data_IF_516795180449
#
_entry.id   IF_516795180449
#
_cell.length_a   1.000
_cell.length_b   1.000
_cell.length_c   1.000
_cell.angle_alpha   90.00
_cell.angle_beta   90.00
_cell.angle_gamma   90.00
#
_symmetry.space_group_name_H-M   'P 1'
#
loop_
_entity.id
_entity.type
_entity.pdbx_description
1 polymer ?
#
# COMPACT_ATOMS: atom_id res chain seq x y z
N UNK A 1 -1.97 31.34 -16.56
CA UNK A 1 -2.73 31.29 -17.84
C UNK A 1 -3.57 32.81 -17.60
N UNK A 2 -3.29 34.03 -18.30
CA UNK A 2 -3.92 35.35 -18.40
C UNK A 2 -5.57 34.74 -18.76
N UNK A 3 -6.48 35.05 -17.68
CA UNK A 3 -7.50 35.01 -17.80
C UNK A 3 -8.20 35.80 -19.58
N UNK A 4 -8.95 35.15 -20.92
CA UNK A 4 -9.75 35.31 -21.34
C UNK A 4 -10.54 36.15 -21.21
N UNK A 5 -11.12 37.68 -20.60
CA UNK A 5 -12.13 38.27 -20.47
C UNK A 5 -13.43 37.90 -19.09
N UNK A 6 -12.41 38.83 -18.24
CA UNK A 6 -13.25 38.32 -16.95
C UNK A 6 -13.96 36.86 -16.23
N UNK A 7 -13.20 35.50 -16.54
CA UNK A 7 -13.59 34.75 -15.83
C UNK A 7 -12.74 33.70 -15.68
N UNK A 8 -12.88 33.00 -14.61
CA UNK A 8 -12.00 32.25 -13.85
C UNK A 8 -10.98 31.54 -14.58
N UNK A 9 -9.51 31.82 -14.66
CA UNK A 9 -8.32 31.37 -15.33
C UNK A 9 -8.34 29.54 -14.30
N UNK A 10 -9.22 29.11 -13.94
CA UNK A 10 -8.82 27.54 -13.52
C UNK A 10 -9.17 26.81 -14.48
N UNK A 11 -8.65 25.94 -14.88
CA UNK A 11 -8.69 24.43 -15.95
C UNK A 11 -8.70 23.03 -15.49
N UNK A 12 -9.41 22.21 -14.94
CA UNK A 12 -9.46 20.31 -14.86
C UNK A 12 -8.61 19.93 -15.55
N UNK A 13 -8.01 18.96 -15.60
CA UNK A 13 -6.87 18.07 -16.20
C UNK A 13 -7.88 17.13 -17.76
N UNK A 14 -9.51 17.66 -17.48
CA UNK A 14 -10.76 16.74 -18.51
C UNK A 14 -10.43 18.39 -19.25
N UNK A 15 -9.53 19.34 -19.37
CA UNK A 15 -10.09 20.55 -19.85
C UNK A 15 -11.02 20.98 -19.82
N UNK A 16 -12.02 21.05 -18.85
CA UNK A 16 -13.28 22.01 -18.24
C UNK A 16 -12.35 22.95 -17.91
N UNK A 17 -12.80 24.63 -18.38
CA UNK A 17 -12.56 25.97 -17.81
C UNK A 17 -13.49 26.63 -16.84
N UNK A 18 -13.23 27.10 -15.95
CA UNK A 18 -14.92 27.46 -14.75
C UNK A 18 -15.46 28.67 -15.74
N UNK A 19 -16.49 29.13 -15.39
CA UNK A 19 -17.50 29.68 -15.99
C UNK A 19 -17.69 31.35 -14.95
N UNK A 20 -17.00 30.88 -13.69
CA UNK A 20 -17.29 32.23 -12.50
C UNK A 20 -16.50 33.82 -12.87
N UNK A 21 -17.04 34.46 -12.89
CA UNK A 21 -16.14 36.08 -12.85
C UNK A 21 -14.90 35.78 -12.08
N UNK A 22 -14.03 36.33 -12.02
CA UNK A 22 -12.73 35.88 -11.71
C UNK A 22 -12.46 37.79 -11.05
N UNK A 23 -12.01 37.06 -9.86
CA UNK A 23 -11.63 38.32 -8.85
C UNK A 23 -9.84 38.89 -9.73
N UNK A 24 -9.54 40.15 -8.23
CA UNK A 24 -8.56 40.69 -9.44
C UNK A 24 -6.82 39.53 -9.19
N UNK A 25 -6.95 38.18 -8.56
CA UNK A 25 -5.83 36.86 -8.95
C UNK A 25 -6.04 36.21 -10.09
N UNK A 26 -7.37 36.75 -10.64
CA UNK A 26 -7.58 35.93 -12.02
C UNK A 26 -7.99 34.41 -11.80
N UNK A 27 -8.62 34.11 -10.50
CA UNK A 27 -9.23 33.06 -10.24
C UNK A 27 -10.74 33.47 -9.77
N UNK A 28 -11.83 32.85 -9.79
CA UNK A 28 -13.08 32.91 -8.55
C UNK A 28 -12.98 32.99 -7.54
N UNK A 29 -14.13 33.25 -6.67
CA UNK A 29 -13.84 32.90 -5.24
C UNK A 29 -13.49 31.49 -4.76
N UNK A 30 -14.00 30.41 -5.23
CA UNK A 30 -13.64 28.77 -4.89
C UNK A 30 -12.40 28.76 -5.22
N UNK A 31 -11.79 29.14 -6.32
CA UNK A 31 -10.73 28.72 -7.12
C UNK A 31 -9.33 29.28 -6.22
N UNK A 32 -9.74 30.80 -5.95
CA UNK A 32 -8.97 31.53 -5.00
C UNK A 32 -7.92 31.19 -4.16
N UNK A 33 -7.00 30.49 -3.80
CA UNK A 33 -6.48 30.30 -2.35
C UNK A 33 -6.47 31.15 -1.45
N UNK A 34 -6.23 32.68 -2.01
CA UNK A 34 -5.89 33.82 -1.32
C UNK A 34 -7.14 34.72 -0.85
N UNK A 35 -8.59 34.05 -1.06
CA UNK A 35 -9.14 34.33 -0.31
C UNK A 35 -9.93 33.79 0.66
N UNK A 36 -9.84 33.75 2.01
CA UNK A 36 -10.33 33.21 3.32
C UNK A 36 -11.51 32.97 3.03
N UNK A 37 -12.18 31.93 3.43
CA UNK A 37 -13.81 31.24 3.51
C UNK A 37 -13.57 30.57 5.12
N UNK A 38 -13.06 30.54 6.04
CA UNK A 38 -13.10 30.09 7.25
C UNK A 38 -14.28 30.12 7.84
N UNK A 39 -15.00 31.52 7.69
CA UNK A 39 -15.92 32.21 8.32
C UNK A 39 -17.23 32.01 7.45
N UNK A 40 -17.17 31.80 6.54
CA UNK A 40 -17.94 31.95 5.20
C UNK A 40 -19.08 30.31 5.31
N UNK A 41 -20.43 30.65 5.02
CA UNK A 41 -21.56 29.06 5.08
C UNK A 41 -21.69 29.04 3.63
N UNK A 42 -20.61 28.02 3.57
CA UNK A 42 -20.13 27.73 1.69
C UNK A 42 -20.97 26.56 1.56
N UNK A 43 -21.46 25.93 2.82
CA UNK A 43 -21.86 24.26 2.86
C UNK A 43 -23.08 24.08 1.90
N UNK A 44 -24.18 24.87 1.52
CA UNK A 44 -25.14 25.22 0.80
C UNK A 44 -24.74 25.31 -0.48
N UNK A 45 -23.92 26.63 -0.96
CA UNK A 45 -23.48 26.56 -2.42
C UNK A 45 -22.35 25.80 -2.77
N UNK A 46 -21.67 24.96 -1.90
CA UNK A 46 -20.94 23.80 -2.72
C UNK A 46 -22.14 22.61 -2.86
N UNK A 47 -23.33 22.32 -1.67
CA UNK A 47 -23.97 22.09 -2.75
C UNK A 47 -25.06 21.76 -3.78
N UNK A 48 -25.20 22.93 -4.44
CA UNK A 48 -26.25 23.62 -5.11
C UNK A 48 -25.53 23.39 -6.47
N UNK A 49 -23.69 23.45 -5.95
CA UNK A 49 -22.63 23.78 -7.43
C UNK A 49 -22.77 22.05 -7.68
N UNK A 50 -22.51 21.49 -7.06
CA UNK A 50 -22.11 19.57 -7.22
C UNK A 50 -23.88 19.15 -8.10
N UNK A 51 -25.10 19.65 -7.42
CA UNK A 51 -26.41 19.78 -7.83
C UNK A 51 -26.63 20.23 -9.35
N UNK A 52 -25.86 21.02 -9.56
CA UNK A 52 -25.99 21.61 -11.11
C UNK A 52 -25.08 20.85 -11.97
N UNK A 53 -24.25 19.62 -11.30
CA UNK A 53 -23.23 18.55 -12.21
C UNK A 53 -22.16 19.51 -12.47
N UNK A 54 -21.96 20.06 -11.82
CA UNK A 54 -20.38 20.84 -11.90
C UNK A 54 -19.41 20.21 -11.15
N UNK A 55 -18.08 20.37 -12.12
CA UNK A 55 -17.14 20.07 -11.14
C UNK A 55 -16.22 20.62 -9.82
N UNK A 56 -16.36 19.92 -8.93
CA UNK A 56 -15.72 20.98 -7.84
C UNK A 56 -14.13 20.55 -7.63
N UNK A 57 -13.75 20.20 -9.11
CA UNK A 57 -12.17 20.47 -9.38
C UNK A 57 -11.36 21.71 -8.83
N UNK A 58 -10.19 21.72 -8.25
CA UNK A 58 -9.45 22.69 -7.45
C UNK A 58 -10.07 23.80 -6.67
N UNK A 59 -10.94 23.41 -5.54
CA UNK A 59 -12.15 24.56 -4.56
C UNK A 59 -11.03 24.49 -3.93
N UNK A 60 -11.15 25.63 -2.84
CA UNK A 60 -10.00 26.03 -2.04
C UNK A 60 -10.87 26.12 -0.71
N UNK A 61 -11.05 25.34 -0.11
CA UNK A 61 -11.99 25.18 1.26
C UNK A 61 -11.01 24.74 2.42
N UNK A 62 -10.09 25.36 2.42
CA UNK A 62 -9.19 25.38 3.69
C UNK A 62 -9.99 25.71 4.76
N UNK A 63 -9.92 25.20 5.92
CA UNK A 63 -10.37 25.62 7.29
C UNK A 63 -11.93 26.22 7.52
N UNK A 64 -12.89 25.66 6.01
CA UNK A 64 -14.11 25.61 6.19
C UNK A 64 -15.06 24.98 7.10
N UNK A 65 -16.27 25.32 7.46
CA UNK A 65 -17.30 24.13 8.01
C UNK A 65 -18.08 23.65 7.27
N UNK A 66 -17.64 22.39 6.95
CA UNK A 66 -18.54 21.92 5.81
C UNK A 66 -18.94 20.44 6.26
N UNK A 67 -19.68 20.71 7.92
CA UNK A 67 -20.33 19.29 8.61
C UNK A 67 -21.47 18.98 7.87
N UNK A 68 -21.42 17.45 7.78
CA UNK A 68 -22.51 17.03 7.43
C UNK A 68 -22.98 17.86 6.04
N UNK A 69 -22.09 17.79 4.87
CA UNK A 69 -21.85 18.28 3.82
C UNK A 69 -21.83 17.03 2.78
N UNK A 70 -23.09 16.75 1.82
CA UNK A 70 -23.88 15.96 1.33
C UNK A 70 -23.37 15.97 -0.28
N UNK A 71 -22.32 15.54 -0.59
CA UNK A 71 -21.83 15.64 -2.87
C UNK A 71 -22.09 14.01 -2.86
N UNK A 72 -22.98 13.16 -2.63
CA UNK A 72 -24.00 12.42 -2.98
C UNK A 72 -24.49 12.54 -4.67
N UNK A 73 -24.04 11.90 -5.35
CA UNK A 73 -24.54 12.39 -7.12
C UNK A 73 -25.51 11.14 -7.05
N UNK A 74 -26.64 11.50 -6.38
CA UNK A 74 -28.08 10.29 -6.63
C UNK A 74 -28.52 9.99 -7.98
N UNK A 75 -28.88 9.19 -8.59
CA UNK A 75 -29.09 9.25 -9.77
C UNK A 75 -27.74 8.86 -10.78
N UNK A 76 -26.71 8.84 -10.55
CA UNK A 76 -24.93 8.39 -11.18
C UNK A 76 -24.62 7.27 -10.33
N UNK A 77 -23.88 6.55 -11.18
CA UNK A 77 -22.98 5.54 -10.75
C UNK A 77 -21.84 5.94 -10.16
N UNK A 78 -21.39 7.50 -10.96
CA UNK A 78 -20.62 8.27 -10.44
C UNK A 78 -20.33 8.95 -9.65
N UNK A 79 -19.87 9.36 -8.90
CA UNK A 79 -19.69 10.43 -7.51
C UNK A 79 -19.50 11.70 -8.33
N UNK A 80 -19.41 12.87 -7.56
CA UNK A 80 -18.74 14.15 -8.32
C UNK A 80 -17.52 14.25 -8.29
N UNK A 81 -16.98 15.75 -9.35
CA UNK A 81 -15.37 15.58 -9.63
C UNK A 81 -15.08 16.64 -8.85
N UNK A 82 -13.78 16.45 -7.75
CA UNK A 82 -13.90 16.72 -6.68
C UNK A 82 -12.41 17.19 -6.50
N UNK A 83 -11.42 17.22 -7.28
CA UNK A 83 -10.17 16.74 -7.85
C UNK A 83 -9.07 17.80 -7.46
N UNK A 84 -8.07 17.88 -6.91
CA UNK A 84 -7.10 18.93 -6.28
C UNK A 84 -7.55 19.94 -5.40
N UNK A 85 -8.84 19.37 -4.69
CA UNK A 85 -9.45 20.55 -4.05
C UNK A 85 -8.74 20.42 -2.63
N UNK A 86 -8.64 21.65 -2.08
CA UNK A 86 -8.37 21.89 -0.52
C UNK A 86 -8.62 22.02 0.17
N UNK A 87 -8.66 21.15 1.04
CA UNK A 87 -9.89 21.17 2.35
C UNK A 87 -8.90 20.75 3.82
N UNK A 88 -7.88 21.91 3.39
CA UNK A 88 -6.91 21.99 4.58
C UNK A 88 -7.73 22.09 6.06
N UNK A 89 -6.99 21.79 6.89
CA UNK A 89 -7.82 21.39 8.15
C UNK A 89 -9.74 21.76 8.01
N UNK A 90 -10.72 21.34 6.96
CA UNK A 90 -11.99 21.63 7.19
C UNK A 90 -12.56 20.95 8.11
N UNK A 91 -13.74 21.08 8.40
CA UNK A 91 -14.06 20.46 9.24
C UNK A 91 -15.46 19.58 8.26
N UNK A 92 -15.32 18.19 7.83
CA UNK A 92 -15.83 17.30 7.14
C UNK A 92 -16.41 16.07 7.80
N UNK A 93 -16.81 16.41 9.55
CA UNK A 93 -17.77 15.84 10.38
C UNK A 93 -19.00 15.45 9.72
N UNK A 94 -19.37 13.96 9.58
CA UNK A 94 -20.33 13.33 9.21
C UNK A 94 -20.39 13.51 7.51
N UNK A 95 -19.91 13.73 7.02
CA UNK A 95 -19.90 14.12 5.64
C UNK A 95 -20.48 12.67 4.76
N UNK A 96 -20.76 13.65 3.52
CA UNK A 96 -21.33 12.30 2.57
C UNK A 96 -21.09 12.38 1.39
N UNK A 97 -19.67 11.39 1.78
CA UNK A 97 -18.94 11.45 -0.02
C UNK A 97 -18.73 10.40 -0.29
N UNK A 98 -20.10 9.41 -0.89
CA UNK A 98 -20.40 8.13 -1.49
C UNK A 98 -19.95 8.31 -2.86
N UNK A 99 -18.77 7.44 -3.20
CA UNK A 99 -18.06 7.91 -4.81
C UNK A 99 -17.47 8.60 -5.40
N UNK A 100 -17.21 9.64 -4.40
CA UNK A 100 -16.71 10.78 -4.79
C UNK A 100 -15.14 10.74 -5.02
N UNK A 101 -14.84 11.79 -6.22
CA UNK A 101 -13.33 11.52 -6.74
C UNK A 101 -13.06 12.72 -5.99
N UNK A 102 -12.07 12.70 -5.22
CA UNK A 102 -10.70 13.41 -4.26
C UNK A 102 -9.39 13.47 -4.82
N UNK A 103 -9.06 12.62 -5.98
CA UNK A 103 -7.82 12.06 -6.57
C UNK A 103 -6.87 13.63 -6.49
N UNK A 104 -5.51 14.01 -5.82
CA UNK A 104 -4.83 14.69 -6.11
C UNK A 104 -5.56 15.61 -4.73
N UNK A 105 -6.58 15.22 -4.19
CA UNK A 105 -6.84 16.68 -3.15
C UNK A 105 -6.77 16.74 -2.10
N UNK A 106 -6.12 17.89 -0.95
CA UNK A 106 -5.54 17.62 0.13
C UNK A 106 -6.70 17.67 1.48
N UNK A 107 -6.65 16.85 2.20
CA UNK A 107 -7.95 16.55 3.16
C UNK A 107 -6.54 16.49 4.43
N UNK A 108 -5.22 17.38 4.52
CA UNK A 108 -4.51 17.31 5.26
C UNK A 108 -5.07 18.02 6.63
N UNK A 109 -5.14 17.26 7.96
CA UNK A 109 -5.60 18.20 9.09
C UNK A 109 -7.08 18.04 9.07
N UNK A 110 -7.83 17.65 8.30
CA UNK A 110 -9.24 17.80 8.28
C UNK A 110 -9.96 16.52 9.34
N UNK A 111 -11.41 17.44 10.02
CA UNK A 111 -12.16 16.28 10.22
C UNK A 111 -12.77 15.42 9.61
N UNK A 112 -12.67 14.39 9.61
CA UNK A 112 -13.58 13.59 8.88
C UNK A 112 -14.34 12.57 9.74
N UNK A 113 -14.52 12.67 10.64
CA UNK A 113 -15.56 12.11 12.00
C UNK A 113 -16.68 11.39 11.84
N UNK A 114 -16.83 10.41 11.45
CA UNK A 114 -18.42 10.07 11.03
C UNK A 114 -18.70 9.58 9.30
N UNK A 115 -17.35 10.61 8.75
CA UNK A 115 -17.90 10.72 7.58
C UNK A 115 -18.20 9.31 6.72
N UNK A 116 -18.83 9.42 5.52
CA UNK A 116 -18.85 8.09 4.66
C UNK A 116 -17.98 8.39 3.21
N UNK A 117 -16.76 7.88 3.28
CA UNK A 117 -15.95 7.83 1.83
C UNK A 117 -16.34 6.93 1.19
N UNK A 118 -17.03 5.84 1.81
CA UNK A 118 -17.80 4.59 0.90
C UNK A 118 -16.98 4.68 -0.95
N UNK A 119 -16.09 3.66 -1.64
CA UNK A 119 -16.27 4.02 -2.78
C UNK A 119 -15.85 5.24 -3.32
N UNK A 120 -14.78 6.17 -2.51
CA UNK A 120 -14.61 7.41 -2.33
C UNK A 120 -12.61 6.82 -3.61
N UNK A 121 -12.37 7.72 -4.34
CA UNK A 121 -11.32 8.07 -5.08
C UNK A 121 -10.17 8.47 -4.42
N UNK A 122 -8.85 8.55 -3.95
CA UNK A 122 -8.40 9.07 -3.11
C UNK A 122 -7.00 8.78 -3.50
N UNK A 123 -6.56 8.46 -4.64
CA UNK A 123 -5.28 8.61 -5.35
C UNK A 123 -4.36 9.44 -5.27
N UNK A 124 -3.35 10.00 -4.92
CA UNK A 124 -2.80 11.12 -4.55
C UNK A 124 -3.45 12.18 -3.49
N UNK A 125 -4.44 11.59 -2.97
CA UNK A 125 -4.82 12.68 -1.69
C UNK A 125 -3.97 12.65 -0.30
N UNK A 126 -3.85 14.27 -0.01
CA UNK A 126 -3.55 13.99 1.21
C UNK A 126 -3.87 14.01 2.44
N UNK A 127 -3.63 12.94 3.06
CA UNK A 127 -3.89 12.40 4.13
C UNK A 127 -3.44 12.53 5.79
N UNK A 128 -2.58 13.63 5.50
CA UNK A 128 -1.47 13.81 6.85
C UNK A 128 -2.68 14.49 7.98
N UNK A 129 -2.45 13.54 8.89
CA UNK A 129 -3.43 14.22 10.04
C UNK A 129 -4.52 14.61 9.83
N UNK A 130 -5.52 14.10 8.88
CA UNK A 130 -6.80 13.82 8.82
C UNK A 130 -7.22 12.32 10.21
N UNK A 131 -8.55 13.49 11.01
CA UNK A 131 -8.87 12.77 11.93
C UNK A 131 -10.31 11.57 11.02
N UNK A 132 -9.97 10.10 11.04
CA UNK A 132 -11.17 9.66 10.08
C UNK A 132 -11.87 8.44 10.90
N UNK A 133 -11.81 9.22 12.37
CA UNK A 133 -12.66 8.14 13.49
C UNK A 133 -14.06 8.09 12.94
N UNK A 134 -14.39 6.88 12.99
CA UNK A 134 -15.76 6.32 12.43
C UNK A 134 -15.72 6.52 11.16
N UNK A 135 -14.65 7.16 10.33
CA UNK A 135 -15.00 7.47 8.92
C UNK A 135 -15.20 5.85 8.00
N UNK A 136 -16.32 5.54 7.36
CA UNK A 136 -16.46 4.50 6.55
C UNK A 136 -15.47 4.77 5.06
N UNK A 137 -14.84 3.21 5.36
CA UNK A 137 -13.28 3.40 4.46
C UNK A 137 -13.64 1.90 3.14
N UNK A 138 -14.61 1.36 3.09
CA UNK A 138 -14.77 0.31 2.34
C UNK A 138 -14.88 0.82 0.73
N UNK A 139 -14.01 0.18 -0.04
CA UNK A 139 -13.98 0.13 -1.39
C UNK A 139 -13.27 0.99 -2.17
N UNK A 140 -12.43 2.22 -1.10
CA UNK A 140 -11.81 3.07 -1.46
C UNK A 140 -10.82 2.83 -2.59
N UNK A 141 -10.28 3.69 -3.77
CA UNK A 141 -9.39 3.84 -4.59
C UNK A 141 -8.51 4.46 -3.88
N UNK A 142 -7.23 3.81 -3.28
CA UNK A 142 -6.25 4.74 -2.40
C UNK A 142 -5.14 4.75 -3.57
N UNK A 143 -5.21 4.26 -4.84
CA UNK A 143 -4.24 4.03 -5.93
C UNK A 143 -2.80 3.25 -5.26
N UNK A 144 -1.93 3.13 -6.14
CA UNK A 144 -0.68 2.58 -5.91
C UNK A 144 0.23 3.10 -4.81
N UNK A 145 0.30 4.47 -5.03
CA UNK A 145 1.77 4.99 -4.16
C UNK A 145 0.93 6.38 -3.36
N UNK A 146 1.01 6.58 -2.17
CA UNK A 146 0.57 8.12 -1.42
C UNK A 146 1.37 9.21 -1.68
N UNK A 147 0.68 9.86 -1.82
CA UNK A 147 1.16 11.22 -2.37
C UNK A 147 2.65 11.56 -1.28
N UNK A 148 2.90 11.36 -0.27
CA UNK A 148 4.20 11.85 0.63
C UNK A 148 5.11 10.40 0.29
N UNK A 149 4.48 9.70 -0.32
CA UNK A 149 6.00 8.49 -1.12
C UNK A 149 6.39 8.69 -2.66
N UNK A 150 5.22 9.54 -3.46
CA UNK A 150 6.09 10.19 -4.77
C UNK A 150 6.83 10.92 -4.66
N UNK A 151 6.40 12.20 -3.36
CA UNK A 151 7.32 12.74 -3.15
C UNK A 151 8.51 12.79 -2.43
N UNK A 152 8.31 11.91 -1.65
CA UNK A 152 9.94 11.03 -1.02
C UNK A 152 11.01 10.73 -1.69
N UNK A 153 10.15 9.66 -3.06
CA UNK A 153 11.26 9.28 -3.99
C UNK A 153 11.48 9.94 -4.96
N UNK A 154 11.53 11.48 -5.23
CA UNK A 154 11.48 12.52 -5.90
C UNK A 154 12.72 13.49 -5.41
N UNK A 155 12.47 13.25 -3.66
CA UNK A 155 13.48 14.02 -2.71
C UNK A 155 14.66 13.18 -2.74
N UNK A 156 14.46 11.80 -2.37
CA UNK A 156 15.74 10.97 -2.69
C UNK A 156 16.49 11.16 -4.25
N UNK A 157 15.96 10.54 -5.36
CA UNK A 157 16.36 11.67 -6.52
C UNK A 157 17.14 12.14 -6.82
N UNK A 158 16.86 13.71 -5.91
CA UNK A 158 17.74 14.83 -6.33
C UNK A 158 18.81 15.01 -4.95
N UNK A 159 19.24 13.61 -3.95
CA UNK A 159 19.74 13.96 -2.91
C UNK A 159 19.76 14.26 -2.13
N UNK A 160 17.99 15.10 -1.60
CA UNK A 160 17.25 15.68 -0.69
C UNK A 160 17.40 14.33 0.54
N UNK A 161 18.36 14.31 1.05
CA UNK A 161 18.01 13.09 1.76
C UNK A 161 17.61 13.36 3.54
N UNK A 162 17.26 14.48 3.99
CA UNK A 162 16.62 15.48 4.98
C UNK A 162 15.11 15.36 4.56
N UNK A 163 14.64 16.07 3.50
CA UNK A 163 13.36 16.18 2.91
C UNK A 163 13.19 14.86 3.10
N UNK A 164 13.85 13.52 2.49
CA UNK A 164 13.03 12.57 2.09
C UNK A 164 12.53 11.54 3.20
N UNK A 165 13.61 12.12 4.55
CA UNK A 165 12.97 11.14 5.36
C UNK A 165 12.11 12.00 6.14
N UNK A 166 11.91 13.25 6.28
CA UNK A 166 10.46 13.42 6.70
C UNK A 166 9.07 13.13 6.10
N UNK A 167 9.71 13.46 4.30
CA UNK A 167 8.35 12.53 4.08
C UNK A 167 7.71 11.43 3.88
N UNK A 168 8.94 10.22 4.61
CA UNK A 168 8.85 8.73 4.76
C UNK A 168 7.73 8.83 5.71
N UNK A 169 8.04 10.02 7.12
CA UNK A 169 7.67 9.81 8.46
C UNK A 169 6.26 10.65 8.39
N UNK A 170 6.00 11.25 7.35
CA UNK A 170 4.47 11.60 7.13
C UNK A 170 3.88 10.14 6.37
N UNK A 171 4.42 9.69 5.50
CA UNK A 171 3.76 8.28 4.90
C UNK A 171 3.38 7.65 6.05
N UNK A 172 4.29 7.17 6.69
CA UNK A 172 4.14 6.41 7.88
C UNK A 172 2.90 6.85 8.81
N UNK A 173 3.09 7.75 9.12
CA UNK A 173 1.43 8.51 10.09
C UNK A 173 0.09 8.22 9.26
N UNK A 174 0.24 8.60 7.75
CA UNK A 174 -0.87 8.08 7.24
C UNK A 174 -1.53 7.21 7.32
N UNK A 175 -0.22 5.74 6.68
CA UNK A 175 -0.34 4.39 6.57
C UNK A 175 -0.98 3.83 8.33
N UNK A 176 -0.50 4.71 9.51
CA UNK A 176 -0.65 4.14 10.18
C UNK A 176 -2.53 4.82 10.59
N UNK A 177 -2.68 5.63 10.75
CA UNK A 177 -4.16 6.41 10.73
C UNK A 177 -5.12 5.70 9.73
N UNK A 178 -4.83 5.20 8.22
CA UNK A 178 -5.83 4.62 8.18
C UNK A 178 -5.46 3.02 8.45
N UNK A 179 -4.63 2.75 8.71
CA UNK A 179 -4.57 0.67 9.21
C UNK A 179 -5.13 0.97 10.33
N UNK A 180 -5.22 1.74 11.38
CA UNK A 180 -6.13 1.54 12.62
C UNK A 180 -7.10 1.54 12.40
N UNK A 181 -7.77 3.03 11.29
CA UNK A 181 -9.15 2.93 10.94
C UNK A 181 -10.15 1.47 10.51
N UNK A 182 -9.01 1.31 9.28
CA UNK A 182 -9.65 -0.20 8.88
C UNK A 182 -9.79 -1.41 9.52
N UNK A 183 -8.49 -1.28 10.76
CA UNK A 183 -8.79 -2.78 11.41
C UNK A 183 -9.87 -2.70 12.67
N UNK A 184 -10.13 -1.42 13.07
CA UNK A 184 -11.41 -1.29 13.52
C UNK A 184 -12.71 -1.65 12.86
N UNK A 185 -12.45 -1.74 11.66
CA UNK A 185 -14.20 -1.84 10.60
C UNK A 185 -14.15 -2.98 10.06
N UNK A 186 -12.94 -4.12 10.47
CA UNK A 186 -12.66 -5.15 10.25
C UNK A 186 -12.37 -5.28 8.20
N UNK A 187 -11.60 -4.48 8.02
CA UNK A 187 -11.15 -4.53 6.84
C UNK A 187 -9.62 -4.75 7.02
N UNK A 188 -9.76 -5.82 6.79
CA UNK A 188 -8.14 -6.67 6.92
C UNK A 188 -7.46 -6.43 5.90
N UNK A 189 -8.09 -6.57 4.59
CA UNK A 189 -7.05 -6.85 3.89
C UNK A 189 -6.57 -5.10 3.45
N UNK A 190 -7.24 -3.97 3.22
CA UNK A 190 -6.70 -2.87 3.22
C UNK A 190 -6.00 -2.84 4.23
N UNK A 191 -5.79 -3.36 5.63
CA UNK A 191 -5.46 -2.89 6.85
C UNK A 191 -3.93 -3.30 6.81
N UNK A 192 -4.01 -4.92 6.04
CA UNK A 192 -2.51 -5.04 5.89
C UNK A 192 -2.11 -4.60 4.70
N UNK A 193 -2.55 -4.04 3.78
CA UNK A 193 -1.59 -3.47 2.65
C UNK A 193 -1.14 -2.32 3.62
N UNK A 194 -1.75 -1.31 4.51
CA UNK A 194 -1.32 -0.09 4.91
C UNK A 194 -0.25 -0.77 6.08
N UNK A 195 -0.47 -1.70 6.82
CA UNK A 195 0.23 -2.32 7.28
C UNK A 195 1.82 -2.77 7.14
N UNK A 196 1.74 -3.09 5.82
CA UNK A 196 3.14 -3.51 4.94
C UNK A 196 4.15 -1.98 4.64
N UNK A 197 3.02 -1.30 3.75
CA UNK A 197 3.61 0.12 3.91
C UNK A 197 4.41 0.95 4.77
N UNK A 198 3.45 1.40 5.97
CA UNK A 198 3.90 1.51 7.50
C UNK A 198 5.52 0.99 8.05
N UNK A 199 5.59 -0.25 7.60
CA UNK A 199 6.83 -1.19 7.65
C UNK A 199 7.27 -0.93 7.02
N UNK A 200 7.83 -0.66 5.49
CA UNK A 200 8.49 -0.40 4.78
C UNK A 200 8.82 1.38 4.50
N UNK A 201 8.05 2.27 5.02
CA UNK A 201 8.48 3.48 5.57
C UNK A 201 9.37 3.64 6.12
N UNK A 202 8.73 2.97 7.71
CA UNK A 202 10.25 2.97 9.01
C UNK A 202 11.62 2.44 8.72
N UNK A 203 11.27 1.33 7.71
CA UNK A 203 12.36 1.15 7.22
C UNK A 203 13.74 2.36 5.90
N UNK A 204 12.74 2.91 5.38
CA UNK A 204 13.18 3.95 4.83
C UNK A 204 13.97 5.18 5.64
N UNK A 205 13.54 5.15 6.51
CA UNK A 205 13.69 5.92 7.68
C UNK A 205 14.92 5.66 8.72
N UNK A 206 15.10 4.15 8.52
CA UNK A 206 17.02 4.05 9.31
C UNK A 206 17.98 3.88 8.18
N UNK A 207 19.24 3.99 8.83
CA UNK A 207 20.61 4.34 8.45
C UNK A 207 20.45 3.16 7.19
N UNK A 208 21.27 3.23 6.36
CA UNK A 208 21.82 2.12 5.03
C UNK A 208 22.10 0.99 5.01
N UNK A 209 23.28 1.00 5.99
CA UNK A 209 24.02 -0.14 6.70
C UNK A 209 23.54 -0.23 7.96
N UNK A 210 22.40 -0.26 8.69
CA UNK A 210 21.99 -0.87 9.69
C UNK A 210 21.41 -2.37 9.56
N UNK A 211 21.94 -2.87 11.25
CA UNK A 211 21.78 -4.36 10.95
C UNK A 211 20.42 -4.49 10.97
N UNK A 212 19.25 -3.47 11.91
CA UNK A 212 17.85 -3.40 11.85
C UNK A 212 17.19 -3.15 10.68
N UNK A 213 17.62 -2.40 9.72
CA UNK A 213 17.44 -2.35 8.10
C UNK A 213 17.56 -3.39 7.27
N UNK A 214 18.54 -4.36 7.56
CA UNK A 214 18.99 -5.64 7.06
C UNK A 214 17.66 -6.74 7.47
N UNK A 215 17.55 -6.80 8.76
CA UNK A 215 16.31 -7.66 9.45
C UNK A 215 14.96 -7.20 8.96
N UNK A 216 14.68 -6.04 9.23
CA UNK A 216 13.62 -5.77 8.26
C UNK A 216 13.56 -5.55 7.16
N UNK A 217 14.35 -5.95 5.82
CA UNK A 217 14.15 -6.10 5.03
C UNK A 217 14.05 -7.50 4.54
N UNK A 218 14.89 -8.42 5.01
CA UNK A 218 14.59 -9.87 5.44
C UNK A 218 13.24 -9.93 5.19
N UNK A 219 12.66 -9.71 6.77
CA UNK A 219 11.00 -10.11 6.75
C UNK A 219 10.27 -9.51 6.12
N UNK A 220 10.52 -8.84 4.94
CA UNK A 220 9.48 -8.27 4.54
C UNK A 220 9.76 -8.91 2.97
N UNK A 221 11.15 -9.50 2.59
CA UNK A 221 11.21 -10.85 1.86
C UNK A 221 10.33 -11.95 1.59
N UNK A 222 10.75 -12.51 3.64
CA UNK A 222 10.29 -13.94 3.62
C UNK A 222 8.73 -13.76 4.01
N UNK A 223 8.16 -13.06 4.68
CA UNK A 223 6.56 -12.85 4.72
C UNK A 223 5.84 -11.90 4.58
N UNK A 224 6.77 -10.48 4.07
CA UNK A 224 5.73 -9.59 3.87
C UNK A 224 5.45 -9.08 5.34
N UNK A 225 6.39 -8.77 6.40
CA UNK A 225 6.18 -8.74 7.74
C UNK A 225 4.54 -9.52 8.09
N UNK A 226 4.59 -10.85 7.78
CA UNK A 226 3.27 -11.53 8.52
C UNK A 226 2.30 -11.12 7.98
N UNK A 227 2.21 -10.87 6.65
CA UNK A 227 0.92 -10.51 5.93
C UNK A 227 0.70 -11.03 4.46
N UNK A 228 1.91 -11.91 4.17
CA UNK A 228 1.86 -12.53 2.74
C UNK A 228 2.03 -13.63 2.60
N UNK A 229 1.26 -14.58 2.91
CA UNK A 229 1.39 -16.00 3.44
C UNK A 229 2.41 -16.64 2.15
N UNK A 230 1.78 -16.39 0.82
CA UNK A 230 2.29 -17.01 -1.01
C UNK A 230 3.84 -16.59 -0.66
N UNK A 231 4.20 -15.49 0.09
CA UNK A 231 5.81 -14.97 0.10
C UNK A 231 6.09 -16.16 0.91
N UNK A 232 5.60 -16.81 2.09
CA UNK A 232 6.27 -17.98 2.75
C UNK A 232 6.51 -19.62 2.22
N UNK A 233 5.40 -19.61 1.37
CA UNK A 233 5.40 -20.84 0.12
C UNK A 233 5.99 -20.45 -0.69
N UNK A 234 6.67 -19.21 -1.77
CA UNK A 234 7.54 -19.40 -2.67
C UNK A 234 8.76 -19.49 -2.04
N UNK A 235 9.31 -18.74 -0.95
CA UNK A 235 10.19 -18.93 0.29
C UNK A 235 10.78 -20.27 0.19
N UNK A 236 10.08 -21.05 0.90
CA UNK A 236 9.90 -22.41 1.22
C UNK A 236 10.16 -23.27 0.09
N UNK A 237 9.79 -23.10 -1.23
CA UNK A 237 10.26 -23.62 -2.76
C UNK A 237 11.27 -23.17 -3.06
N UNK A 238 11.73 -21.93 -3.02
CA UNK A 238 13.28 -21.74 -3.12
C UNK A 238 14.14 -22.31 -2.57
N UNK A 239 13.75 -22.50 -0.98
CA UNK A 239 15.25 -23.33 -0.14
C UNK A 239 15.03 -24.62 -0.63
N UNK A 240 13.69 -25.48 -0.87
CA UNK A 240 13.75 -26.44 -2.04
C UNK A 240 14.82 -27.12 -2.76
N UNK A 241 14.13 -26.31 -3.98
CA UNK A 241 15.17 -26.22 -4.97
C UNK A 241 16.77 -25.61 -5.11
N UNK A 242 17.54 -24.62 -3.73
CA UNK A 242 18.16 -24.44 -3.69
C UNK A 242 19.03 -25.72 -3.00
N UNK A 243 18.33 -26.51 -2.22
CA UNK A 243 18.85 -27.51 -1.55
C UNK A 243 18.88 -28.73 -2.59
N UNK A 244 18.12 -28.83 -3.30
CA UNK A 244 17.83 -30.24 -3.96
C UNK A 244 19.47 -29.39 -5.26
N UNK A 245 19.88 -28.82 -5.51
CA UNK A 245 20.59 -28.26 -6.55
C UNK A 245 21.58 -28.61 -5.73
N UNK A 246 22.37 -28.23 -4.38
CA UNK A 246 23.38 -28.57 -3.65
C UNK A 246 23.83 -30.08 -3.36
N UNK A 247 22.71 -30.65 -3.02
CA UNK A 247 22.88 -32.03 -2.94
C UNK A 247 23.11 -33.04 -4.71
N UNK A 248 22.43 -32.40 -5.62
CA UNK A 248 23.00 -33.13 -6.58
C UNK A 248 24.50 -32.49 -7.15
N UNK A 249 24.97 -31.52 -6.77
CA UNK A 249 26.57 -30.93 -6.78
C UNK A 249 27.28 -32.10 -5.56
N UNK A 250 27.10 -31.76 -4.71
CA UNK A 250 27.49 -32.42 -3.37
C UNK A 250 27.06 -34.39 -3.09
N UNK A 251 26.77 -35.01 -3.90
CA UNK A 251 26.47 -36.29 -4.55
C UNK A 251 26.17 -37.34 -3.27
N UNK A 252 25.11 -36.81 -2.87
CA UNK A 252 24.22 -37.68 -2.07
C UNK A 252 23.73 -39.36 -1.88
N UNK A 253 23.80 -39.68 -2.93
CA UNK A 253 23.40 -41.02 -3.59
C UNK A 253 24.47 -41.83 -3.84
N UNK A 254 25.95 -41.30 -4.12
CA UNK A 254 26.98 -42.09 -4.02
C UNK A 254 26.85 -43.85 -3.26
N UNK A 255 26.02 -43.88 -1.78
CA UNK A 255 25.86 -44.65 -0.89
C UNK A 255 25.14 -45.80 -1.37
N UNK A 256 23.87 -45.46 -2.18
CA UNK A 256 22.79 -46.41 -2.66
C UNK A 256 22.92 -45.59 -3.84
N UNK A 257 23.04 -46.41 -4.84
CA UNK A 257 22.23 -46.05 -6.33
C UNK A 257 21.45 -46.99 -6.83
N UNK A 258 20.57 -45.89 -7.21
CA UNK A 258 19.11 -46.30 -7.35
C UNK A 258 18.96 -46.67 -8.78
N UNK A 259 19.64 -45.85 -10.18
CA UNK A 259 19.67 -45.70 -11.36
C UNK A 259 20.73 -46.48 -12.08
N UNK A 260 21.39 -48.15 -11.45
CA UNK A 260 22.48 -47.87 -11.57
C UNK A 260 23.08 -48.20 -13.15
N UNK A 261 21.09 -48.50 -14.16
CA UNK A 261 21.53 -49.32 -15.06
C UNK A 261 21.30 -48.08 -16.08
N UNK A 262 20.91 -46.88 -15.79
CA UNK A 262 20.63 -45.75 -16.58
C UNK A 262 22.17 -45.12 -17.02
N UNK A 263 21.88 -44.69 -18.07
CA UNK A 263 23.36 -43.87 -18.45
C UNK A 263 22.77 -42.66 -19.56
N UNK A 264 23.73 -41.75 -19.78
CA UNK A 264 23.69 -40.43 -20.66
C UNK A 264 22.71 -39.36 -20.03
N UNK A 265 22.39 -38.36 -20.49
CA UNK A 265 21.21 -37.09 -19.67
C UNK A 265 20.14 -37.59 -19.18
N UNK A 266 19.91 -39.06 -19.20
CA UNK A 266 18.32 -39.38 -18.75
C UNK A 266 19.03 -39.68 -17.04
N UNK A 267 20.25 -39.89 -17.33
CA UNK A 267 20.43 -40.54 -15.48
C UNK A 267 20.79 -39.26 -14.58
N UNK A 268 21.53 -37.77 -15.35
CA UNK A 268 21.59 -36.86 -14.16
C UNK A 268 20.34 -35.95 -14.08
N UNK A 269 19.13 -36.35 -15.06
CA UNK A 269 17.58 -35.79 -14.84
C UNK A 269 17.32 -36.71 -13.70
N UNK A 270 16.94 -37.54 -13.63
CA UNK A 270 16.63 -38.81 -12.50
C UNK A 270 17.27 -37.88 -11.65
N UNK A 271 18.71 -38.26 -11.32
CA UNK A 271 20.00 -38.03 -10.16
C UNK A 271 19.14 -36.19 -9.57
N UNK A 272 18.27 -35.78 -10.51
CA UNK A 272 18.34 -34.05 -10.04
C UNK A 272 16.78 -34.08 -9.42
N UNK A 273 15.82 -35.44 -9.94
CA UNK A 273 14.70 -35.45 -9.35
C UNK A 273 14.76 -36.37 -8.17
N UNK A 274 15.35 -37.50 -7.84
CA UNK A 274 15.69 -37.78 -6.57
C UNK A 274 16.41 -36.85 -5.70
N UNK A 275 17.29 -35.66 -6.05
CA UNK A 275 17.71 -34.55 -5.08
C UNK A 275 17.04 -33.93 -4.80
N UNK A 276 15.49 -33.57 -5.22
CA UNK A 276 14.23 -32.80 -5.11
C UNK A 276 13.61 -33.65 -4.24
N UNK A 277 13.29 -34.73 -4.50
CA UNK A 277 12.22 -35.72 -3.68
C UNK A 277 13.24 -35.56 -2.24
N UNK A 278 14.33 -35.61 -2.09
CA UNK A 278 15.29 -35.71 -0.70
C UNK A 278 15.14 -34.48 -0.15
N UNK A 279 15.61 -33.45 -1.07
CA UNK A 279 14.85 -32.36 -0.23
C UNK A 279 14.28 -31.73 -0.01
N UNK A 280 12.77 -32.02 -0.36
CA UNK A 280 11.13 -32.14 -0.01
C UNK A 280 11.04 -33.36 1.19
N UNK A 281 11.61 -34.36 1.28
CA UNK A 281 11.33 -34.99 2.61
C UNK A 281 12.10 -34.49 3.64
N UNK A 282 13.38 -33.83 3.47
CA UNK A 282 14.04 -33.30 4.85
C UNK A 282 13.37 -31.89 5.20
N UNK A 283 13.04 -31.00 4.22
CA UNK A 283 12.53 -29.69 4.93
C UNK A 283 10.74 -30.36 5.10
N UNK A 284 10.55 -31.20 4.90
CA UNK A 284 9.16 -31.58 5.64
C UNK A 284 9.46 -32.27 6.95
N UNK A 285 10.39 -32.43 7.39
CA UNK A 285 11.34 -33.33 8.10
C UNK A 285 10.45 -34.89 8.38
N UNK A 286 9.94 -34.88 7.25
CA UNK A 286 9.51 -36.58 7.23
C UNK A 286 10.61 -37.87 7.43
N UNK A 287 11.70 -37.56 6.62
CA UNK A 287 13.24 -38.61 6.82
C UNK A 287 12.71 -39.79 6.31
N UNK A 288 11.95 -40.09 5.04
CA UNK A 288 11.97 -41.87 4.72
C UNK A 288 13.43 -42.47 5.08
N UNK A 289 14.50 -42.12 5.07
CA UNK A 289 15.29 -43.11 5.31
C UNK A 289 15.90 -43.94 4.49
N UNK A 290 15.45 -43.39 2.57
CA UNK A 290 15.75 -43.95 1.80
C UNK A 290 17.37 -43.31 0.91
N UNK A 291 17.43 -42.41 1.20
CA UNK A 291 18.77 -41.41 1.00
C UNK A 291 19.54 -40.65 2.41
N UNK A 292 20.60 -41.29 2.26
CA UNK A 292 21.43 -40.57 3.54
C UNK A 292 22.77 -39.95 2.83
N UNK A 293 22.38 -38.52 2.77
CA UNK A 293 23.48 -38.04 3.01
C UNK A 293 25.09 -38.11 3.93
N UNK A 294 26.27 -37.96 2.84
CA UNK A 294 27.92 -37.75 2.96
C UNK A 294 27.83 -36.85 3.15
N UNK A 295 29.40 -36.74 3.97
CA UNK A 295 30.22 -35.43 3.90
C UNK A 295 29.57 -33.81 4.42
N UNK A 296 29.58 -33.04 3.60
CA UNK A 296 29.05 -31.67 3.35
C UNK A 296 27.52 -31.39 3.58
N UNK A 297 27.08 -32.70 2.87
CA UNK A 297 25.71 -32.71 2.67
C UNK A 297 24.72 -33.09 3.59
N UNK A 298 25.19 -33.45 5.04
CA UNK A 298 24.42 -33.79 6.15
C UNK A 298 24.22 -32.40 7.16
N UNK A 299 25.09 -31.51 6.71
CA UNK A 299 25.19 -30.31 7.09
C UNK A 299 23.80 -28.84 6.72
N UNK A 300 24.32 -29.72 4.93
CA UNK A 300 22.89 -29.00 4.60
C UNK A 300 21.38 -29.46 4.80
N UNK A 301 21.64 -30.44 4.87
CA UNK A 301 20.07 -31.07 5.73
C UNK A 301 20.04 -31.40 6.94
N UNK A 302 20.48 -30.96 8.04
CA UNK A 302 20.48 -30.19 9.30
C UNK A 302 19.81 -28.82 9.41
N UNK A 303 20.30 -27.89 8.46
CA UNK A 303 20.16 -26.80 7.82
C UNK A 303 18.57 -26.89 7.24
N UNK A 304 18.33 -26.99 6.52
CA UNK A 304 17.56 -27.41 5.07
C UNK A 304 16.22 -28.00 6.53
N UNK A 305 16.32 -28.96 7.19
CA UNK A 305 15.35 -29.16 8.09
C UNK A 305 15.36 -28.57 9.08
N UNK A 306 15.86 -27.44 9.74
CA UNK A 306 15.59 -26.74 10.68
C UNK A 306 14.68 -25.52 10.22
N UNK A 307 15.25 -25.13 8.69
CA UNK A 307 14.25 -24.01 8.37
C UNK A 307 13.22 -24.80 7.83
N UNK A 308 12.86 -25.70 7.15
CA UNK A 308 11.71 -26.50 6.94
C UNK A 308 11.05 -26.33 8.09
N UNK A 309 11.35 -26.65 9.15
CA UNK A 309 10.50 -26.65 10.64
C UNK A 309 9.74 -24.99 11.06
N UNK A 310 10.88 -24.40 10.79
CA UNK A 310 10.28 -22.66 11.08
C UNK A 310 9.66 -22.39 10.66
N UNK A 311 9.97 -22.47 8.63
CA UNK A 311 9.31 -22.02 8.07
C UNK A 311 7.47 -22.54 7.91
N UNK A 312 7.13 -23.78 7.86
CA UNK A 312 6.21 -24.26 7.99
C UNK A 312 5.49 -23.47 9.62
N UNK A 313 6.29 -23.61 10.48
CA UNK A 313 5.55 -22.51 11.31
C UNK A 313 4.82 -21.33 11.33
N UNK A 314 6.14 -20.53 10.66
CA UNK A 314 5.80 -19.38 10.08
C UNK A 314 4.15 -19.06 8.92
N UNK A 315 4.32 -20.68 7.89
CA UNK A 315 3.35 -20.32 6.95
C UNK A 315 1.96 -19.79 8.13
N UNK A 316 1.61 -21.28 8.98
CA UNK A 316 0.59 -21.76 9.68
C UNK A 316 0.46 -19.91 10.20
N UNK A 317 1.31 -19.33 10.69
CA UNK A 317 0.82 -18.66 11.64
C UNK A 317 0.59 -17.21 10.77
N UNK A 318 1.37 -16.80 9.75
CA UNK A 318 1.19 -15.85 8.85
C UNK A 318 -0.60 -15.78 7.91
N UNK A 319 -0.71 -17.38 7.46
CA UNK A 319 -1.96 -18.19 7.08
C UNK A 319 -3.37 -17.65 8.03
N UNK A 320 -2.88 -18.60 9.28
CA UNK A 320 -3.64 -18.02 10.53
C UNK A 320 -4.38 -16.42 10.94
N UNK A 321 -3.31 -15.60 10.76
CA UNK A 321 -3.30 -14.49 11.18
C UNK A 321 -3.90 -13.43 9.88
N UNK A 322 -4.07 -14.08 8.61
CA UNK A 322 -4.26 -13.78 7.61
C UNK A 322 -6.21 -14.40 7.36
N UNK A 323 -6.66 -15.20 7.82
CA UNK A 323 -7.95 -15.52 7.92
C UNK A 323 -8.87 -15.17 9.03
N UNK A 324 -7.90 -15.20 10.26
CA UNK A 324 -8.29 -14.95 11.39
C UNK A 324 -8.76 -13.55 11.98
N UNK A 325 -7.75 -12.37 11.61
CA UNK A 325 -8.23 -11.06 10.90
C UNK A 325 -9.02 -11.07 10.07
#
# INVERSE_FOLDING_TARGET
>A
MKSEKGRCSYQNPDGWCCDQPCGESGLCYWHDPKVDKSNDDVKSQVEQWAAEGKPLDGFQLAKTNLVDLNLVNRGSKVGFQCRGADFYRADLSDAHFFGLDLRGSSLMKSKLVCANLHCAKLEGCNLLGADLARARLENIEWGEELKQEQEARVAMKKGDHKKAKSLWQEAEEVCRGVRKQCEKQGLFESAGLFFKKEMRFRRYQMPRLSLQRILSKLVDLFCGYGEDPLRVVLFSLFLIFASAAAYFFLDTTSANPIYADVTGWQFYVLEFLNAVYFSVVTFTTLGYGDISPVGLARFIAALEAFLGSFTMALFVVVFVKKMTR
#
